data_IF_234645942768
#
_entry.id   IF_234645942768
#
_cell.length_a   1.000
_cell.length_b   1.000
_cell.length_c   1.000
_cell.angle_alpha   90.00
_cell.angle_beta   90.00
_cell.angle_gamma   90.00
#
_symmetry.space_group_name_H-M   'P 1'
#
loop_
_entity.id
_entity.type
_entity.pdbx_description
1 polymer ?
#
# COMPACT_ATOMS: atom_id res chain seq x y z
N UNK A 1 -1.13 -1.84 21.92
CA UNK A 1 -0.31 -2.53 21.12
C UNK A 1 1.14 -1.54 20.86
N UNK A 2 2.16 -2.21 21.10
CA UNK A 2 3.38 -1.34 20.58
C UNK A 2 3.62 -1.57 19.12
N UNK A 3 3.38 -0.10 18.56
CA UNK A 3 3.41 -0.08 17.01
C UNK A 3 5.02 -0.79 16.46
N UNK A 4 4.85 -1.34 15.90
CA UNK A 4 5.98 -1.63 14.68
C UNK A 4 6.40 -1.14 13.67
N UNK A 5 7.26 -0.01 14.50
CA UNK A 5 8.00 1.47 13.41
C UNK A 5 8.93 0.50 13.05
N UNK A 6 9.15 0.65 11.68
CA UNK A 6 10.55 0.44 10.96
C UNK A 6 11.81 1.70 11.67
N UNK A 7 12.90 0.62 12.15
CA UNK A 7 13.77 2.02 12.62
C UNK A 7 15.37 1.78 11.27
N UNK A 8 14.82 1.28 10.21
CA UNK A 8 15.75 1.66 9.15
C UNK A 8 14.78 2.06 8.09
N UNK A 9 15.66 2.36 7.05
CA UNK A 9 14.97 2.72 5.46
C UNK A 9 15.42 1.83 4.90
N UNK A 10 16.03 0.98 5.32
CA UNK A 10 16.29 -0.52 4.12
C UNK A 10 15.78 -1.48 5.15
N UNK A 11 14.67 -2.32 4.52
CA UNK A 11 14.23 -3.34 5.52
C UNK A 11 14.62 -4.92 4.58
N UNK A 12 14.84 -6.02 4.81
CA UNK A 12 14.97 -7.00 4.80
C UNK A 12 16.64 -7.40 3.98
N UNK A 13 16.66 -8.33 3.11
CA UNK A 13 14.78 -9.29 2.37
C UNK A 13 14.45 -9.71 3.57
N UNK A 14 13.19 -9.72 3.21
CA UNK A 14 12.23 -10.50 3.54
C UNK A 14 11.17 -11.09 3.05
N UNK A 15 10.71 -12.46 3.14
CA UNK A 15 9.49 -12.83 2.46
C UNK A 15 8.01 -12.12 2.72
N UNK A 16 7.88 -12.14 1.63
CA UNK A 16 6.08 -11.22 1.26
C UNK A 16 5.33 -12.39 0.79
N UNK A 17 4.19 -12.44 1.46
CA UNK A 17 2.81 -13.48 1.53
C UNK A 17 2.91 -12.55 -0.23
N UNK A 18 2.54 -11.75 -0.55
CA UNK A 18 1.92 -11.12 -1.83
C UNK A 18 2.97 -10.85 -3.14
N UNK A 19 4.25 -10.99 -3.35
CA UNK A 19 5.08 -10.05 -3.67
C UNK A 19 6.69 -10.80 -3.58
N UNK A 20 6.97 -12.12 -2.92
CA UNK A 20 7.75 -12.73 -2.97
C UNK A 20 8.85 -12.39 -2.02
N UNK A 21 10.30 -12.59 -2.31
CA UNK A 21 11.24 -12.00 -1.57
C UNK A 21 11.66 -10.32 -1.90
N UNK A 22 11.75 -9.80 -0.87
CA UNK A 22 10.81 -8.50 -1.20
C UNK A 22 12.35 -7.58 -0.28
N UNK A 23 12.60 -6.81 -1.09
CA UNK A 23 13.61 -5.39 -0.29
C UNK A 23 12.73 -4.43 0.41
N UNK A 24 13.11 -4.14 1.33
CA UNK A 24 11.66 -2.90 2.04
C UNK A 24 12.54 -1.23 1.07
N UNK A 25 12.03 -0.65 1.09
CA UNK A 25 13.04 0.56 1.44
C UNK A 25 11.21 1.79 1.90
N UNK A 26 11.93 2.38 2.98
CA UNK A 26 10.88 3.03 4.00
C UNK A 26 11.34 4.73 3.57
N UNK A 27 10.64 5.18 2.85
CA UNK A 27 10.55 6.68 2.97
C UNK A 27 10.69 7.45 4.08
N UNK A 28 9.97 7.39 5.16
CA UNK A 28 9.68 7.94 6.07
C UNK A 28 10.25 8.03 7.31
N UNK A 29 10.00 8.52 8.17
CA UNK A 29 10.84 8.64 9.44
C UNK A 29 11.36 7.54 9.87
N UNK A 30 11.73 7.13 10.63
CA UNK A 30 12.52 5.97 11.26
C UNK A 30 12.07 6.30 12.89
N UNK A 31 11.51 6.76 13.59
CA UNK A 31 11.32 7.45 14.33
C UNK A 31 9.52 7.04 14.82
N UNK A 32 8.79 7.18 13.96
CA UNK A 32 7.50 7.60 13.74
C UNK A 32 6.95 7.25 12.41
N UNK A 33 5.21 7.58 12.43
CA UNK A 33 5.07 7.26 11.80
C UNK A 33 4.60 9.08 10.85
N UNK A 34 4.35 8.83 9.54
CA UNK A 34 4.08 10.02 8.53
C UNK A 34 3.36 9.66 7.70
N UNK A 35 2.27 9.88 7.87
CA UNK A 35 0.28 8.81 6.63
C UNK A 35 -0.50 10.31 6.63
N UNK A 36 -1.11 10.05 5.59
CA UNK A 36 -2.23 10.58 5.23
C UNK A 36 -3.66 10.19 5.36
N UNK A 37 -3.55 8.47 6.02
CA UNK A 37 -4.52 8.03 6.36
C UNK A 37 -4.03 7.81 7.96
N UNK A 38 -5.11 7.55 8.71
CA UNK A 38 -4.76 6.83 10.09
C UNK A 38 -5.39 5.60 10.35
N UNK A 39 -5.20 4.78 9.20
CA UNK A 39 -6.17 2.81 8.99
C UNK A 39 -6.44 2.21 10.60
N UNK A 40 -7.64 1.91 11.39
CA UNK A 40 -8.04 1.33 12.75
C UNK A 40 -6.92 0.40 12.24
N UNK A 41 -6.15 -0.89 11.26
CA UNK A 41 -5.97 -1.74 11.39
C UNK A 41 -3.89 -1.69 10.82
N UNK A 42 -3.78 -0.44 11.14
CA UNK A 42 -2.52 0.21 10.22
C UNK A 42 -1.08 -0.33 11.76
N UNK A 43 -0.14 -1.31 11.23
CA UNK A 43 0.72 -1.97 12.07
C UNK A 43 1.65 -1.01 12.61
N UNK A 44 1.41 0.36 12.29
CA UNK A 44 2.26 1.27 12.34
C UNK A 44 1.71 2.02 13.70
N UNK A 45 0.97 1.73 14.32
CA UNK A 45 -0.15 2.66 15.07
C UNK A 45 -1.05 3.60 14.51
N UNK A 46 -1.39 4.50 15.29
CA UNK A 46 -2.14 5.54 14.76
C UNK A 46 -1.36 7.05 14.44
N UNK A 47 -1.14 7.81 13.80
CA UNK A 47 -1.11 9.03 13.78
C UNK A 47 -0.73 10.11 15.23
N UNK A 48 -1.48 9.86 15.97
CA UNK A 48 -1.24 10.35 17.22
C UNK A 48 -0.17 9.88 17.98
N UNK A 49 -0.11 8.40 18.15
CA UNK A 49 0.81 8.15 19.14
C UNK A 49 2.26 7.70 19.12
N UNK A 50 2.74 7.88 17.50
CA UNK A 50 4.03 8.02 16.86
C UNK A 50 4.28 9.01 16.14
N UNK A 51 4.41 10.11 15.91
CA UNK A 51 4.32 10.80 14.78
C UNK A 51 5.96 11.41 14.62
N UNK A 52 6.23 10.67 13.62
CA UNK A 52 7.29 10.45 13.23
C UNK A 52 7.77 12.47 12.88
N UNK A 53 9.44 12.08 13.40
CA UNK A 53 9.78 13.69 12.89
C UNK A 53 10.42 14.09 11.87
N UNK A 54 11.91 14.25 11.35
CA UNK A 54 11.69 14.50 9.73
C UNK A 54 12.03 13.63 8.56
N UNK A 55 11.40 13.56 7.97
CA UNK A 55 11.59 12.82 6.37
C UNK A 55 13.29 12.30 5.97
N UNK A 56 13.87 11.24 6.09
CA UNK A 56 14.94 10.79 5.61
C UNK A 56 15.46 11.45 4.27
N UNK A 57 16.65 11.85 4.37
CA UNK A 57 17.33 12.23 3.14
C UNK A 57 17.64 11.41 1.86
N UNK A 58 17.02 11.57 1.25
CA UNK A 58 16.79 10.77 -0.19
C UNK A 58 18.12 10.63 -0.48
N UNK A 59 19.05 11.11 -0.56
CA UNK A 59 20.44 11.13 -1.10
C UNK A 59 20.56 9.56 -0.07
N UNK A 60 21.18 9.61 1.50
CA UNK A 60 20.95 8.77 2.45
C UNK A 60 20.59 7.64 2.10
N UNK A 61 19.03 7.47 1.76
CA UNK A 61 18.01 6.19 1.47
C UNK A 61 18.69 5.87 0.48
N UNK A 62 19.46 6.59 -0.84
CA UNK A 62 19.98 5.47 -2.05
C UNK A 62 21.00 5.10 -1.79
N UNK A 63 21.56 5.75 -1.40
CA UNK A 63 23.22 5.31 -0.61
C UNK A 63 23.29 3.44 -0.03
N UNK A 64 22.04 4.01 0.62
CA UNK A 64 22.06 2.69 1.67
C UNK A 64 20.89 1.32 0.61
N UNK A 65 20.22 2.12 0.36
CA UNK A 65 19.59 1.22 -1.15
C UNK A 65 21.00 0.23 -2.27
N UNK A 66 22.09 1.27 -3.11
CA UNK A 66 22.95 0.89 -4.01
C UNK A 66 23.61 0.08 -2.79
N UNK A 67 24.14 0.40 -2.30
CA UNK A 67 24.77 -0.27 -0.86
C UNK A 67 24.88 -1.69 -0.45
N UNK A 68 23.24 -1.86 -0.41
CA UNK A 68 22.27 -3.16 -0.19
C UNK A 68 22.56 -4.03 -1.50
N UNK A 69 21.58 -3.35 -2.51
CA UNK A 69 21.87 -3.89 -3.42
C UNK A 69 22.93 -4.37 -4.24
N UNK A 70 24.12 -3.72 -4.23
CA UNK A 70 25.05 -4.46 -4.57
C UNK A 70 26.09 -5.57 -3.52
N UNK A 71 25.80 -4.86 -2.48
CA UNK A 71 26.31 -6.64 -1.71
C UNK A 71 25.31 -7.87 -2.18
N UNK A 72 24.41 -7.85 -2.18
CA UNK A 72 22.93 -8.76 -2.13
C UNK A 72 23.48 -9.26 -3.95
N UNK A 73 23.54 -8.56 -5.00
CA UNK A 73 24.28 -9.11 -6.23
C UNK A 73 25.67 -9.60 -5.80
N UNK A 74 26.61 -9.29 -5.25
CA UNK A 74 27.87 -10.05 -5.05
C UNK A 74 27.65 -10.95 -4.34
N UNK A 75 26.94 -11.83 -3.14
CA UNK A 75 26.72 -12.30 -2.64
C UNK A 75 25.90 -13.67 -3.57
N UNK A 76 25.09 -13.14 -4.42
CA UNK A 76 24.30 -14.19 -5.74
C UNK A 76 22.85 -14.18 -4.49
N UNK A 77 22.65 -13.55 -3.97
CA UNK A 77 21.04 -13.00 -3.18
C UNK A 77 19.86 -13.12 -4.07
N UNK A 78 18.88 -13.63 -3.73
CA UNK A 78 17.77 -13.88 -4.63
C UNK A 78 17.02 -12.54 -4.25
N UNK A 79 16.42 -11.64 -5.01
CA UNK A 79 15.03 -10.86 -4.90
C UNK A 79 14.27 -10.92 -6.07
N UNK A 80 13.11 -11.02 -5.48
CA UNK A 80 12.25 -11.03 -6.69
C UNK A 80 11.53 -9.41 -6.85
N UNK A 81 11.61 -8.45 -5.88
CA UNK A 81 10.87 -6.88 -5.39
C UNK A 81 11.44 -6.16 -4.70
N UNK A 82 11.18 -4.68 -5.15
CA UNK A 82 11.85 -3.79 -4.01
C UNK A 82 10.73 -3.27 -4.05
N UNK A 83 10.61 -2.88 -3.09
CA UNK A 83 9.01 -2.52 -1.95
C UNK A 83 9.16 -1.03 -1.68
N UNK A 84 8.23 -0.14 -1.97
CA UNK A 84 8.26 1.03 -1.51
C UNK A 84 7.23 0.81 -0.13
N UNK A 85 7.19 1.06 0.62
CA UNK A 85 6.35 0.75 1.89
C UNK A 85 7.01 0.72 3.52
N UNK A 86 6.00 1.18 4.45
CA UNK A 86 6.95 1.50 5.49
C UNK A 86 6.28 2.13 6.75
N UNK A 87 6.95 2.96 7.28
CA UNK A 87 6.11 3.47 8.37
C UNK A 87 5.18 4.97 7.69
N UNK A 88 3.96 4.54 6.88
CA UNK A 88 3.19 5.54 6.61
C UNK A 88 2.97 5.26 5.38
N UNK A 89 2.78 6.64 4.66
CA UNK A 89 2.25 6.84 2.83
C UNK A 89 3.82 7.56 2.00
N UNK A 90 4.63 6.49 1.47
CA UNK A 90 5.74 6.64 0.83
C UNK A 90 5.45 8.05 -0.14
N UNK A 91 4.16 8.31 -0.51
CA UNK A 91 4.18 9.36 -1.99
C UNK A 91 3.97 10.94 -1.23
N UNK A 92 4.46 10.69 0.38
CA UNK A 92 4.71 12.34 0.83
C UNK A 92 5.96 12.92 0.92
N UNK A 93 6.89 11.66 0.74
CA UNK A 93 8.15 12.31 0.65
C UNK A 93 8.63 13.33 -0.47
N UNK A 94 8.75 14.06 0.04
CA UNK A 94 8.96 15.67 -1.04
C UNK A 94 9.50 15.15 -2.53
N UNK A 95 10.78 14.09 -2.68
CA UNK A 95 11.75 13.94 -3.58
C UNK A 95 11.08 12.43 -3.88
N UNK A 96 10.14 11.89 -4.02
CA UNK A 96 9.87 10.60 -3.47
C UNK A 96 10.00 10.01 -5.58
N UNK A 97 9.61 11.56 -6.66
CA UNK A 97 9.91 10.94 -8.32
C UNK A 97 11.05 10.69 -8.16
N UNK A 98 12.37 11.58 -7.58
CA UNK A 98 13.50 11.45 -8.01
C UNK A 98 13.98 10.18 -7.46
N UNK A 99 13.35 9.60 -6.08
CA UNK A 99 13.81 7.87 -5.67
C UNK A 99 13.03 7.24 -6.31
N UNK A 100 12.12 7.33 -6.95
CA UNK A 100 11.57 6.18 -8.17
C UNK A 100 12.71 5.97 -8.98
N UNK A 101 13.17 7.18 -9.61
CA UNK A 101 13.91 6.98 -10.98
C UNK A 101 15.46 6.67 -10.76
N UNK A 102 15.74 6.60 -9.31
CA UNK A 102 17.08 6.24 -8.99
C UNK A 102 16.75 4.94 -8.77
N UNK A 103 15.94 4.22 -8.18
CA UNK A 103 15.74 3.09 -8.02
C UNK A 103 15.48 2.18 -8.76
N UNK A 104 15.32 3.00 -9.97
CA UNK A 104 14.82 1.65 -11.43
C UNK A 104 16.55 1.69 -12.03
N UNK A 105 17.05 2.76 -12.03
CA UNK A 105 18.25 2.73 -12.30
C UNK A 105 19.45 1.77 -11.17
N UNK A 106 19.33 1.56 -10.21
CA UNK A 106 19.96 0.66 -9.41
C UNK A 106 19.35 -0.83 -9.50
N UNK A 107 18.07 -0.52 -9.47
CA UNK A 107 17.84 -1.95 -9.76
C UNK A 107 18.26 -2.58 -11.64
N UNK A 108 18.04 -1.70 -12.64
CA UNK A 108 18.55 -2.17 -13.69
C UNK A 108 19.75 -2.24 -13.94
N UNK A 109 21.03 -1.89 -12.44
CA UNK A 109 22.45 -2.15 -12.86
C UNK A 109 22.50 -3.53 -11.97
N UNK A 110 22.35 -3.47 -10.89
CA UNK A 110 22.05 -4.75 -9.99
C UNK A 110 21.24 -6.20 -10.32
N UNK A 111 20.26 -5.82 -10.29
CA UNK A 111 19.20 -7.00 -11.01
C UNK A 111 17.69 -6.84 -11.45
N UNK A 112 18.17 -6.98 -12.71
CA UNK A 112 17.34 -5.92 -13.94
C UNK A 112 16.09 -7.20 -14.05
N UNK A 113 15.99 -8.17 -13.62
CA UNK A 113 14.41 -8.87 -13.83
C UNK A 113 13.76 -8.32 -12.64
N UNK A 114 14.15 -8.03 -11.19
CA UNK A 114 13.64 -7.82 -10.24
C UNK A 114 12.54 -6.48 -10.68
N UNK A 115 11.24 -6.54 -9.81
CA UNK A 115 10.20 -5.94 -9.88
C UNK A 115 10.38 -4.47 -8.82
N UNK A 116 9.92 -3.62 -9.50
CA UNK A 116 9.27 -2.57 -8.14
C UNK A 116 8.28 -2.01 -7.85
N UNK A 117 8.04 -1.79 -6.88
CA UNK A 117 6.74 -1.98 -6.15
C UNK A 117 6.55 -0.71 -5.55
N UNK A 118 5.53 -0.18 -5.30
CA UNK A 118 5.25 1.08 -4.37
C UNK A 118 3.37 1.02 -3.78
N UNK A 119 3.18 0.57 -1.86
CA UNK A 119 2.34 0.56 -1.86
C UNK A 119 1.59 1.84 -1.31
N UNK A 120 0.73 2.31 -1.96
CA UNK A 120 0.45 3.87 -1.66
C UNK A 120 -1.21 3.97 -1.20
N UNK A 121 -1.63 4.90 -0.38
CA UNK A 121 -3.18 4.76 0.17
C UNK A 121 -3.97 5.94 -1.44
N UNK A 122 -3.16 6.26 -1.86
CA UNK A 122 -3.80 7.03 -3.59
C UNK A 122 -3.59 8.65 -3.31
N UNK A 123 -3.42 8.79 -1.72
CA UNK A 123 -3.87 10.48 -1.65
C UNK A 123 -3.02 11.28 -2.64
N UNK A 124 -2.09 11.46 -2.96
CA UNK A 124 -0.88 11.94 -3.24
C UNK A 124 -1.18 11.65 -4.95
N UNK A 125 -2.22 10.81 -5.17
CA UNK A 125 -2.10 10.56 -7.33
C UNK A 125 -2.35 12.22 -8.10
N UNK A 126 -2.98 13.02 -7.64
CA UNK A 126 -3.37 14.33 -7.96
C UNK A 126 -2.14 15.06 -8.49
N UNK A 127 -1.06 14.78 -7.21
CA UNK A 127 0.26 15.52 -7.75
C UNK A 127 1.08 14.89 -8.84
N UNK A 128 1.25 15.99 -10.30
CA UNK A 128 1.68 15.20 -11.79
C UNK A 128 3.15 14.79 -11.14
N UNK A 129 3.96 15.07 -10.55
CA UNK A 129 5.01 14.18 -10.25
C UNK A 129 4.69 12.47 -9.87
N UNK A 130 4.38 12.75 -8.73
CA UNK A 130 3.53 11.58 -8.13
C UNK A 130 3.18 10.28 -9.48
N UNK A 131 2.28 10.88 -9.61
CA UNK A 131 1.69 10.45 -11.05
C UNK A 131 2.65 9.30 -12.06
N UNK A 132 3.42 10.19 -12.34
CA UNK A 132 4.79 10.13 -13.56
C UNK A 132 5.43 8.65 -12.57
N UNK A 133 6.04 9.21 -11.67
CA UNK A 133 6.65 8.14 -11.00
C UNK A 133 6.00 7.00 -10.87
N UNK A 134 4.67 7.44 -10.57
CA UNK A 134 4.01 5.50 -10.12
C UNK A 134 3.89 5.04 -11.38
N UNK A 135 3.90 5.68 -12.50
CA UNK A 135 3.65 4.96 -13.66
C UNK A 135 4.79 4.56 -14.46
N UNK A 136 6.02 4.30 -14.26
CA UNK A 136 7.23 4.06 -14.05
C UNK A 136 7.69 2.71 -13.68
N UNK A 137 6.74 2.59 -12.43
CA UNK A 137 7.08 1.02 -11.44
C UNK A 137 6.24 0.17 -12.11
N UNK A 138 6.77 -1.39 -11.78
CA UNK A 138 6.58 -2.35 -12.25
C UNK A 138 4.64 -2.41 -11.79
N UNK A 139 4.53 -2.44 -10.27
CA UNK A 139 4.02 -2.62 -9.46
C UNK A 139 3.13 -1.30 -8.83
N UNK A 140 2.33 -0.50 -9.39
CA UNK A 140 1.75 0.60 -9.00
C UNK A 140 0.37 0.08 -7.92
N UNK A 141 0.46 -0.20 -6.62
CA UNK A 141 -0.48 -0.60 -5.81
C UNK A 141 -1.19 0.45 -5.08
N UNK A 142 -2.22 0.58 -5.15
CA UNK A 142 -3.21 1.98 -4.69
C UNK A 142 -4.42 1.10 -4.03
N UNK A 143 -4.30 1.68 -2.82
CA UNK A 143 -5.60 1.27 -1.75
C UNK A 143 -7.25 1.75 -2.21
N UNK A 144 -7.83 0.93 -1.98
CA UNK A 144 -9.60 0.95 -1.77
C UNK A 144 -10.03 -0.18 -1.36
N UNK A 145 -10.64 0.73 -0.08
CA UNK A 145 -10.53 -0.11 1.28
C UNK A 145 -12.17 -0.21 1.27
N UNK A 146 -13.37 0.68 0.67
CA UNK A 146 -14.86 0.60 0.76
C UNK A 146 -14.71 0.95 -0.62
N UNK A 147 -16.46 0.64 -0.79
CA UNK A 147 -16.92 1.29 -1.42
C UNK A 147 -17.31 2.67 -1.67
N UNK A 148 -18.16 3.10 -0.41
CA UNK A 148 -18.55 4.27 0.12
C UNK A 148 -17.25 4.83 1.39
N UNK A 149 -17.28 6.43 0.78
CA UNK A 149 -16.75 7.49 1.06
C UNK A 149 -16.24 7.43 3.26
N UNK A 150 -17.99 6.81 3.42
CA UNK A 150 -18.58 6.41 4.88
C UNK A 150 -17.45 5.75 5.30
N UNK A 151 -17.37 4.51 4.71
CA UNK A 151 -16.84 2.95 5.11
C UNK A 151 -15.40 3.06 4.87
N UNK A 152 -15.20 4.37 3.77
CA UNK A 152 -13.10 4.75 4.10
C UNK A 152 -12.92 5.71 5.01
N UNK A 153 -13.78 6.79 5.29
CA UNK A 153 -13.56 7.55 6.53
C UNK A 153 -13.46 6.48 7.92
N UNK A 154 -14.66 5.59 7.94
CA UNK A 154 -14.30 4.97 9.37
C UNK A 154 -13.17 3.74 9.18
N UNK A 155 -12.66 3.21 8.23
CA UNK A 155 -11.99 2.27 8.44
C UNK A 155 -10.33 3.06 8.28
N UNK A 156 -10.26 4.16 7.42
CA UNK A 156 -8.69 4.38 6.97
C UNK A 156 -8.43 5.31 7.14
N UNK A 157 -9.69 6.57 8.16
CA UNK A 157 -9.46 7.57 8.61
C UNK A 157 -8.55 8.79 7.58
N UNK A 158 -9.32 9.17 6.83
CA UNK A 158 -8.15 10.20 5.91
C UNK A 158 -8.41 11.39 7.15
N UNK A 159 -6.76 11.96 6.90
CA UNK A 159 -6.62 13.30 7.70
C UNK A 159 -7.09 14.38 7.04
N UNK A 160 -7.26 14.42 5.54
CA UNK A 160 -8.02 15.06 4.98
C UNK A 160 -9.53 15.17 5.12
N UNK A 161 -10.18 15.99 5.74
CA UNK A 161 -11.29 16.19 5.75
C UNK A 161 -11.99 16.13 4.57
N UNK A 162 -11.30 16.58 3.32
CA UNK A 162 -11.85 16.63 1.97
C UNK A 162 -11.60 15.14 1.21
N UNK A 163 -11.43 14.09 1.66
CA UNK A 163 -11.24 13.35 0.67
C UNK A 163 -12.66 12.52 -0.06
N UNK A 164 -12.78 12.40 -0.64
CA UNK A 164 -13.24 11.66 -1.28
C UNK A 164 -13.19 10.21 -2.93
N UNK A 165 -14.01 9.15 -2.77
CA UNK A 165 -13.56 8.36 -3.54
C UNK A 165 -13.63 8.64 -5.15
N UNK A 166 -14.70 8.99 -5.16
CA UNK A 166 -14.72 9.05 -6.16
C UNK A 166 -13.68 10.21 -7.16
N UNK A 167 -13.57 10.94 -6.74
CA UNK A 167 -12.15 11.73 -7.38
C UNK A 167 -10.90 10.82 -7.52
N UNK A 168 -10.86 10.17 -6.25
CA UNK A 168 -9.69 9.13 -6.35
C UNK A 168 -9.45 7.81 -7.53
N UNK A 169 -10.68 7.40 -7.74
CA UNK A 169 -11.39 6.26 -9.06
C UNK A 169 -10.65 7.45 -10.44
N UNK A 170 -11.08 8.65 -10.13
CA UNK A 170 -11.30 9.37 -11.38
C UNK A 170 -10.10 9.03 -11.70
N UNK A 171 -8.92 9.14 -10.83
CA UNK A 171 -7.53 9.61 -11.13
C UNK A 171 -7.16 7.98 -11.10
N UNK A 172 -7.04 7.34 -10.50
CA UNK A 172 -6.85 5.82 -10.86
C UNK A 172 -7.25 5.08 -12.42
N UNK A 173 -8.46 5.69 -13.00
CA UNK A 173 -8.53 5.23 -14.52
C UNK A 173 -7.80 5.83 -15.30
N UNK A 174 -6.76 6.95 -14.96
CA UNK A 174 -5.71 7.42 -16.04
C UNK A 174 -4.23 6.57 -16.07
N UNK A 175 -4.26 5.95 -15.00
CA UNK A 175 -3.35 4.69 -15.29
C UNK A 175 -3.92 3.84 -16.60
N UNK A 176 -4.39 3.40 -16.83
CA UNK A 176 -5.38 2.78 -18.07
C UNK A 176 -5.28 1.39 -18.03
N UNK A 177 -5.08 0.85 -16.75
CA UNK A 177 -5.00 -0.64 -16.25
C UNK A 177 -4.13 -0.99 -15.32
N UNK A 178 -2.87 -0.02 -15.94
CA UNK A 178 -1.38 -0.31 -14.94
C UNK A 178 -1.65 0.42 -13.80
N UNK A 179 -2.57 -0.18 -12.66
CA UNK A 179 -2.96 -0.26 -11.55
C UNK A 179 -2.93 -1.66 -10.87
N UNK A 180 -2.15 -1.74 -9.61
CA UNK A 180 -3.26 -2.63 -8.90
C UNK A 180 -3.69 -2.17 -7.97
N UNK A 181 -5.08 -2.83 -7.69
CA UNK A 181 -6.09 -2.59 -6.64
C UNK A 181 -5.99 -3.02 -5.48
N UNK A 182 -5.49 -2.97 -4.20
CA UNK A 182 -5.20 -3.50 -2.73
C UNK A 182 -6.14 -3.01 -2.08
N UNK A 183 -6.83 -4.30 -1.66
CA UNK A 183 -8.35 -3.88 -0.58
C UNK A 183 -8.21 -4.90 0.60
N UNK A 184 -8.42 -4.04 1.86
CA UNK A 184 -8.59 -4.89 3.28
C UNK A 184 -9.82 -5.11 3.26
N UNK A 185 -10.08 -6.35 3.40
CA UNK A 185 -11.36 -6.82 3.91
C UNK A 185 -11.25 -6.80 5.23
N UNK A 186 -12.26 -6.49 6.29
CA UNK A 186 -12.40 -6.29 7.98
C UNK A 186 -13.93 -5.99 8.27
N UNK A 187 -13.73 -6.36 9.19
CA UNK A 187 -15.14 -5.92 10.47
C UNK A 187 -14.59 -5.96 11.73
N UNK A 188 -15.22 -5.44 12.53
CA UNK A 188 -15.10 -5.23 14.18
C UNK A 188 -16.34 -4.16 14.39
N UNK A 189 -15.61 -3.20 15.60
CA UNK A 189 -15.81 -2.00 16.10
C UNK A 189 -15.15 -1.24 16.47
N UNK A 190 -15.48 0.03 16.49
CA UNK A 190 -14.57 1.27 17.28
C UNK A 190 -15.27 2.22 17.58
N UNK A 191 -15.17 2.42 18.97
CA UNK A 191 -15.56 3.65 19.61
C UNK A 191 -17.52 3.37 19.35
N UNK A 192 -17.67 2.24 19.70
CA UNK A 192 -19.43 1.81 19.50
C UNK A 192 -20.19 1.56 18.25
N UNK A 193 -18.74 2.06 17.28
CA UNK A 193 -19.52 2.20 15.35
C UNK A 193 -19.55 0.60 14.92
N UNK A 194 -20.23 -0.03 14.57
CA UNK A 194 -20.03 -1.09 13.76
C UNK A 194 -18.78 -0.92 12.06
N UNK A 195 -17.89 -1.75 12.11
CA UNK A 195 -16.86 -2.26 11.07
C UNK A 195 -17.07 -2.91 10.19
N UNK A 196 -18.21 -3.08 9.34
CA UNK A 196 -17.61 -3.80 8.07
C UNK A 196 -17.70 -3.80 6.83
N UNK A 197 -17.20 -4.05 5.88
CA UNK A 197 -17.18 -3.82 4.27
C UNK A 197 -17.00 -4.92 3.51
N UNK A 198 -17.32 -5.66 4.22
CA UNK A 198 -18.35 -7.31 4.00
C UNK A 198 -19.85 -7.16 3.71
N UNK A 199 -20.09 -6.02 3.97
CA UNK A 199 -21.90 -5.67 3.55
C UNK A 199 -22.10 -5.58 2.35
N UNK A 200 -23.59 -6.83 1.93
CA UNK A 200 -23.79 -6.88 0.64
C UNK A 200 -23.49 -5.27 -0.22
N UNK A 201 -23.81 -4.16 -0.14
CA UNK A 201 -24.13 -2.85 -0.52
C UNK A 201 -22.74 -2.56 -0.67
N UNK A 202 -21.90 -2.36 0.18
CA UNK A 202 -20.56 -2.21 0.21
C UNK A 202 -19.62 -2.66 0.13
N UNK A 203 -19.98 -4.35 -0.72
CA UNK A 203 -18.91 -4.94 -1.45
C UNK A 203 -19.95 -5.09 -3.35
N UNK A 204 -21.05 -4.36 -3.14
CA UNK A 204 -21.78 -4.03 -4.42
C UNK A 204 -20.87 -2.50 -5.09
N UNK A 205 -20.97 -1.65 -4.29
CA UNK A 205 -20.35 -0.40 -4.58
C UNK A 205 -18.64 -0.57 -4.57
N UNK A 206 -18.47 -0.92 -3.86
CA UNK A 206 -16.66 -1.71 -4.20
C UNK A 206 -16.68 -1.58 -5.61
N UNK A 207 -17.02 -2.84 -5.86
CA UNK A 207 -17.13 -4.04 -7.35
C UNK A 207 -17.49 -3.23 -8.55
N UNK A 208 -18.49 -2.03 -8.55
CA UNK A 208 -18.56 -0.98 -9.19
C UNK A 208 -17.65 0.37 -9.39
N UNK A 209 -16.39 0.66 -8.72
CA UNK A 209 -15.40 1.16 -8.86
C UNK A 209 -14.35 0.61 -9.30
N UNK A 210 -13.81 -0.86 -9.33
CA UNK A 210 -13.51 -2.00 -9.62
C UNK A 210 -13.45 -2.03 -11.16
N UNK A 211 -15.16 -2.13 -11.42
CA UNK A 211 -15.42 -2.09 -13.00
C UNK A 211 -14.66 -0.86 -13.81
N UNK A 212 -15.09 0.62 -13.31
CA UNK A 212 -14.80 1.66 -13.59
C UNK A 212 -12.84 1.69 -13.78
N UNK A 213 -12.16 1.27 -12.16
CA UNK A 213 -10.79 1.65 -12.43
C UNK A 213 -10.06 0.18 -13.84
N UNK A 214 -10.68 -0.78 -14.24
CA UNK A 214 -10.41 -1.75 -14.59
C UNK A 214 -8.83 -1.74 -14.38
N UNK A 215 -8.21 -2.41 -13.05
CA UNK A 215 -7.16 -2.79 -12.67
C UNK A 215 -6.46 -3.86 -13.32
N UNK A 216 -4.96 -4.03 -13.70
CA UNK A 216 -4.31 -5.04 -14.14
C UNK A 216 -4.58 -6.65 -12.93
N UNK A 217 -4.88 -5.83 -12.05
CA UNK A 217 -5.00 -7.17 -10.76
C UNK A 217 -5.90 -6.32 -9.76
N UNK A 218 -6.48 -7.08 -8.59
CA UNK A 218 -6.98 -6.65 -7.24
C UNK A 218 -6.06 -7.72 -6.76
N UNK A 219 -5.74 -7.00 -5.34
CA UNK A 219 -5.19 -7.98 -4.11
C UNK A 219 -6.30 -7.80 -3.17
N UNK A 220 -6.85 -9.39 -2.71
CA UNK A 220 -7.88 -8.88 -1.79
C UNK A 220 -6.96 -9.57 -0.68
N UNK A 221 -7.12 -9.30 0.61
CA UNK A 221 -6.39 -9.71 1.75
C UNK A 221 -7.35 -8.95 3.23
N UNK A 222 -7.03 -9.86 4.11
CA UNK A 222 -7.42 -9.06 5.54
C UNK A 222 -6.18 -9.41 6.19
N UNK A 223 -6.71 -9.11 7.81
CA UNK A 223 -6.06 -8.85 9.22
C UNK A 223 -4.91 -10.50 9.07
N UNK A 224 -3.64 -10.00 9.65
CA UNK A 224 -2.90 -11.10 9.69
C UNK A 224 -1.88 -11.23 11.13
N UNK A 225 -2.08 -9.90 11.03
CA UNK A 225 -1.27 -9.27 12.62
C UNK A 225 -2.23 -8.39 13.47
N UNK A 226 -2.36 -8.32 14.99
CA UNK A 226 -2.49 -7.37 15.76
C UNK A 226 -2.26 -6.13 15.08
N UNK A 227 -3.88 -5.52 15.23
CA UNK A 227 -4.11 -3.62 14.72
C UNK A 227 -3.90 -3.26 16.24
N UNK A 228 -3.87 -1.93 16.12
CA UNK A 228 -4.30 -0.85 17.23
C UNK A 228 -5.65 -0.99 17.61
N UNK A 229 -6.66 -1.05 17.33
CA UNK A 229 -8.08 -1.60 17.22
C UNK A 229 -8.06 -2.93 17.38
N UNK A 230 -8.38 -3.22 18.63
CA UNK A 230 -8.39 -4.98 18.80
C UNK A 230 -9.58 -5.26 18.59
N UNK A 231 -10.63 -4.59 18.41
CA UNK A 231 -12.13 -5.63 18.04
C UNK A 231 -12.44 -5.36 16.89
N UNK A 232 -10.87 -5.33 15.62
CA UNK A 232 -11.20 -5.31 14.43
C UNK A 232 -10.90 -7.21 14.64
N UNK A 233 -11.45 -8.28 13.18
CA UNK A 233 -11.30 -9.14 13.02
C UNK A 233 -11.11 -9.62 11.58
N UNK A 234 -10.79 -10.32 11.72
CA UNK A 234 -10.33 -10.88 9.80
C UNK A 234 -11.41 -11.48 9.50
N UNK A 235 -11.46 -11.11 8.28
CA UNK A 235 -12.35 -11.88 7.49
C UNK A 235 -11.81 -13.28 6.50
N UNK A 236 -11.90 -14.34 7.14
CA UNK A 236 -11.42 -15.74 5.92
C UNK A 236 -11.66 -15.54 4.29
N UNK A 237 -9.96 -16.17 4.55
CA UNK A 237 -10.06 -16.25 2.87
C UNK A 237 -11.33 -16.97 2.26
N UNK A 238 -11.64 -18.28 2.88
CA UNK A 238 -13.16 -18.42 2.29
C UNK A 238 -14.02 -17.77 1.89
N UNK A 239 -14.36 -16.51 2.50
CA UNK A 239 -15.20 -15.77 2.79
C UNK A 239 -15.04 -14.25 1.53
N UNK A 240 -13.79 -14.23 1.66
CA UNK A 240 -13.21 -13.36 0.82
C UNK A 240 -13.50 -13.57 -0.56
N UNK A 241 -12.72 -14.92 -0.67
CA UNK A 241 -13.68 -15.42 -2.47
C UNK A 241 -15.01 -15.44 -2.77
N UNK A 242 -15.84 -15.46 -1.67
CA UNK A 242 -17.03 -15.20 -1.71
C UNK A 242 -17.43 -14.13 -2.34
N UNK A 243 -16.97 -12.89 -1.89
CA UNK A 243 -17.55 -11.67 -1.72
C UNK A 243 -16.47 -11.41 -2.98
N UNK A 244 -15.66 -11.40 -3.49
CA UNK A 244 -14.70 -11.46 -5.11
C UNK A 244 -15.35 -11.89 -5.93
N UNK A 245 -16.05 -13.15 -6.04
CA UNK A 245 -16.56 -14.16 -6.69
C UNK A 245 -17.22 -13.24 -8.27
N UNK A 246 -18.05 -12.58 -8.50
CA UNK A 246 -18.47 -12.17 -9.03
C UNK A 246 -17.57 -11.30 -10.30
N UNK A 247 -16.52 -10.42 -9.35
CA UNK A 247 -15.45 -9.56 -10.26
C UNK A 247 -14.87 -11.05 -10.86
N UNK A 248 -14.52 -12.03 -10.13
CA UNK A 248 -14.13 -13.09 -10.72
C UNK A 248 -13.99 -13.96 -12.23
N UNK A 249 -15.73 -13.95 -11.64
CA UNK A 249 -16.63 -14.49 -13.09
C UNK A 249 -16.52 -13.82 -14.06
N UNK A 250 -16.74 -11.81 -14.38
CA UNK A 250 -15.97 -11.23 -15.04
C UNK A 250 -14.96 -11.33 -15.89
N UNK A 251 -14.15 -11.98 -15.07
CA UNK A 251 -12.46 -12.10 -15.70
C UNK A 251 -11.73 -10.86 -15.20
N UNK A 252 -11.80 -10.19 -14.04
CA UNK A 252 -11.12 -9.56 -13.52
C UNK A 252 -9.76 -10.51 -12.69
N UNK A 253 -9.02 -10.03 -12.70
CA UNK A 253 -8.08 -10.92 -11.81
C UNK A 253 -7.42 -10.83 -10.88
N UNK A 254 -8.05 -11.73 -9.64
CA UNK A 254 -8.08 -11.45 -8.29
C UNK A 254 -6.86 -12.37 -7.70
N UNK A 255 -5.97 -11.90 -6.93
CA UNK A 255 -5.17 -12.78 -5.64
C UNK A 255 -5.72 -12.00 -4.43
N UNK A 256 -6.04 -13.48 -3.46
CA UNK A 256 -6.78 -13.40 -2.43
C UNK A 256 -5.25 -14.06 -0.85
N UNK A 257 -4.77 -13.15 -0.38
CA UNK A 257 -4.07 -13.48 0.65
C UNK A 257 -3.86 -13.50 1.96
#
# INVERSE_FOLDING_TARGET
MKPDIYKTNILGPIHSRRLGISLGVNLLPTDGKACSFDCLYCECGYNTDHRGGHMPDATVVLRQLESKLSQMSADGEMLDVITFAGNGEPTLHPRFAEVIDRTIDLRNRYFPEVKVSVLSNATRISNQEVFEALLKVDNNILKIDGGHDETIRLIDRPVDGCYNIGQIVERMKAFRGEVIVQTMFVRGEHDGIVIDNTLPDEVSAWSDLIREIRPKQVMAYSLDRPTPEPNLRKVSREEMARLVQPLVDEGVNISIA
#
